data_IF_148658660938
#
_entry.id   IF_148658660938
#
_cell.length_a   1.000
_cell.length_b   1.000
_cell.length_c   1.000
_cell.angle_alpha   90.00
_cell.angle_beta   90.00
_cell.angle_gamma   90.00
#
_symmetry.space_group_name_H-M   'P 1'
#
loop_
_entity.id
_entity.type
_entity.pdbx_description
1 polymer ?
#
# COMPACT_ATOMS: atom_id res chain seq x y z
N UNK A 1 16.09 -35.40 -18.38
CA UNK A 1 14.59 -35.89 -18.07
C UNK A 1 13.86 -34.64 -17.29
N UNK A 2 13.23 -33.57 -18.09
CA UNK A 2 12.82 -32.15 -17.14
C UNK A 2 11.23 -32.94 -16.38
N UNK A 3 11.28 -32.44 -15.16
CA UNK A 3 10.24 -33.03 -14.54
C UNK A 3 8.95 -32.41 -15.18
N UNK A 4 7.76 -31.99 -14.83
CA UNK A 4 6.44 -31.76 -15.68
C UNK A 4 6.60 -30.67 -14.34
N UNK A 5 6.69 -29.22 -14.53
CA UNK A 5 6.43 -27.95 -13.86
C UNK A 5 4.40 -28.55 -13.73
N UNK A 6 4.54 -28.98 -12.27
CA UNK A 6 3.20 -28.69 -11.65
C UNK A 6 2.67 -27.15 -11.44
N UNK A 7 1.31 -26.83 -11.89
CA UNK A 7 0.54 -25.96 -11.77
C UNK A 7 0.48 -25.31 -10.52
N UNK A 8 1.48 -24.43 -10.56
CA UNK A 8 1.63 -23.61 -9.53
C UNK A 8 0.78 -22.41 -9.58
N UNK A 9 -0.25 -22.10 -8.50
CA UNK A 9 -1.48 -21.51 -8.65
C UNK A 9 -1.76 -21.11 -9.88
N UNK A 10 -2.79 -21.62 -10.34
CA UNK A 10 -3.86 -21.06 -11.30
C UNK A 10 -4.71 -20.11 -10.99
N UNK A 11 -4.32 -18.70 -11.81
CA UNK A 11 -5.15 -17.76 -11.10
C UNK A 11 -7.03 -18.23 -11.71
N UNK A 12 -7.73 -18.72 -10.61
CA UNK A 12 -9.28 -18.74 -11.52
C UNK A 12 -9.17 -17.77 -12.66
N UNK A 13 -10.20 -18.10 -13.47
CA UNK A 13 -10.44 -17.33 -14.94
C UNK A 13 -11.45 -16.20 -14.69
N UNK A 14 -11.02 -14.72 -13.34
CA UNK A 14 -11.72 -14.04 -13.12
C UNK A 14 -10.21 -12.57 -13.26
N UNK A 15 -9.16 -12.95 -13.47
CA UNK A 15 -8.63 -12.01 -13.54
C UNK A 15 -8.48 -10.71 -14.13
N UNK A 16 -9.07 -9.64 -13.59
CA UNK A 16 -9.73 -8.87 -14.94
C UNK A 16 -8.40 -7.75 -14.97
N UNK A 17 -7.36 -7.49 -16.40
CA UNK A 17 -6.49 -6.75 -16.54
C UNK A 17 -7.75 -5.27 -16.90
N UNK A 18 -7.40 -4.61 -16.26
CA UNK A 18 -8.33 -2.74 -16.60
C UNK A 18 -7.05 -2.27 -17.82
N UNK A 19 -7.45 -1.71 -18.40
CA UNK A 19 -7.01 -0.77 -19.85
C UNK A 19 -7.39 -0.15 -20.22
N UNK A 20 -6.93 1.33 -20.70
CA UNK A 20 -7.74 2.16 -21.19
C UNK A 20 -8.81 2.76 -20.85
N UNK A 21 -9.59 1.78 -20.46
CA UNK A 21 -10.90 2.55 -19.97
C UNK A 21 -12.18 1.75 -19.72
N UNK A 22 -11.65 0.05 -19.78
CA UNK A 22 -12.34 -0.90 -19.39
C UNK A 22 -11.51 -2.39 -18.96
N UNK A 23 -12.29 -3.50 -19.12
CA UNK A 23 -11.97 -4.88 -18.45
C UNK A 23 -11.21 -5.66 -19.79
N UNK A 24 -9.79 -5.87 -19.96
CA UNK A 24 -9.86 -7.03 -20.55
C UNK A 24 -9.34 -8.36 -19.90
N UNK A 25 -10.11 -9.42 -20.58
CA UNK A 25 -10.35 -10.61 -20.06
C UNK A 25 -9.24 -11.88 -20.82
N UNK A 26 -8.07 -12.35 -20.46
CA UNK A 26 -7.37 -13.74 -20.96
C UNK A 26 -8.68 -14.76 -21.53
N UNK A 27 -8.37 -15.11 -22.72
CA UNK A 27 -8.41 -16.30 -22.54
C UNK A 27 -7.79 -17.45 -22.56
N UNK A 28 -6.86 -17.28 -22.23
CA UNK A 28 -5.94 -18.22 -21.44
C UNK A 28 -5.62 -17.73 -19.54
N UNK A 29 -5.86 -19.10 -18.60
CA UNK A 29 -5.52 -18.07 -17.48
C UNK A 29 -4.22 -17.49 -16.93
N UNK A 30 -4.06 -16.48 -16.55
CA UNK A 30 -2.90 -16.16 -16.07
C UNK A 30 -2.75 -17.26 -14.94
N UNK A 31 -1.30 -17.36 -14.74
CA UNK A 31 -0.11 -17.73 -13.60
C UNK A 31 0.48 -16.60 -12.99
N UNK A 32 0.76 -17.44 -11.32
CA UNK A 32 2.20 -16.55 -10.92
C UNK A 32 3.19 -18.12 -10.85
N UNK A 33 4.51 -17.40 -11.77
CA UNK A 33 5.83 -18.41 -11.75
C UNK A 33 6.07 -18.92 -10.03
N UNK A 34 7.20 -19.65 -9.73
CA UNK A 34 7.34 -19.66 -8.24
C UNK A 34 8.18 -18.70 -7.84
N UNK A 35 8.69 -17.27 -8.53
CA UNK A 35 8.82 -16.52 -8.03
C UNK A 35 8.30 -15.50 -7.51
N UNK A 36 6.65 -15.57 -8.05
CA UNK A 36 5.72 -15.18 -7.69
C UNK A 36 5.69 -13.56 -8.71
N UNK A 37 5.73 -14.15 -9.69
CA UNK A 37 5.96 -12.78 -11.46
C UNK A 37 4.53 -13.19 -11.89
N UNK A 38 3.71 -12.51 -12.12
CA UNK A 38 2.56 -12.88 -13.22
C UNK A 38 2.94 -13.02 -14.48
N UNK A 39 2.52 -13.87 -15.36
CA UNK A 39 2.71 -14.71 -16.24
C UNK A 39 1.45 -14.87 -17.76
N UNK A 40 1.27 -14.26 -18.54
CA UNK A 40 0.39 -13.99 -19.70
C UNK A 40 1.01 -14.87 -20.79
N UNK A 41 -0.41 -15.67 -21.45
CA UNK A 41 0.07 -16.27 -22.56
C UNK A 41 0.34 -15.20 -23.42
N UNK A 42 1.42 -15.77 -24.61
CA UNK A 42 1.78 -14.78 -25.31
C UNK A 42 0.96 -14.36 -26.51
N UNK A 43 -0.03 -15.18 -27.09
CA UNK A 43 -1.59 -14.37 -27.76
C UNK A 43 -2.31 -13.35 -26.97
N UNK A 44 -2.12 -13.73 -25.46
CA UNK A 44 -2.92 -12.44 -24.68
C UNK A 44 -2.33 -11.11 -24.75
N UNK A 45 -0.99 -11.41 -24.75
CA UNK A 45 0.18 -10.19 -24.13
C UNK A 45 -0.25 -9.46 -25.73
N UNK A 46 0.07 -10.26 -27.29
CA UNK A 46 0.16 -9.52 -28.11
C UNK A 46 -1.14 -8.67 -28.44
N UNK A 47 -2.21 -9.51 -27.94
CA UNK A 47 -3.79 -8.48 -27.81
C UNK A 47 -3.82 -7.45 -27.15
N UNK A 48 -3.21 -7.51 -25.81
CA UNK A 48 -3.16 -6.73 -24.64
C UNK A 48 -2.56 -5.27 -25.19
N UNK A 49 -0.80 -5.87 -25.06
CA UNK A 49 -0.16 -4.71 -25.39
C UNK A 49 -0.30 -4.15 -26.84
N UNK A 50 -0.76 -4.61 -27.62
CA UNK A 50 -0.67 -3.97 -29.42
C UNK A 50 0.18 -4.34 -29.72
N UNK A 51 0.87 -5.41 -29.51
CA UNK A 51 2.16 -5.79 -30.34
C UNK A 51 2.06 -7.22 -30.95
N UNK A 52 3.41 -7.30 -32.10
CA UNK A 52 3.23 -8.11 -32.61
C UNK A 52 4.33 -9.68 -32.04
N UNK A 53 3.75 -10.58 -32.30
CA UNK A 53 5.53 -11.50 -31.67
C UNK A 53 5.80 -12.78 -32.54
N UNK A 54 6.67 -12.30 -33.24
CA UNK A 54 7.52 -13.64 -34.50
C UNK A 54 8.41 -14.68 -33.55
N UNK A 55 8.19 -15.77 -34.16
CA UNK A 55 9.42 -16.72 -33.68
C UNK A 55 11.10 -16.39 -34.21
N UNK A 56 11.94 -16.42 -34.07
CA UNK A 56 13.24 -16.08 -34.60
C UNK A 56 14.02 -17.47 -34.83
N UNK A 57 13.94 -18.22 -33.53
CA UNK A 57 14.45 -19.44 -33.79
C UNK A 57 13.61 -19.91 -32.34
N UNK A 58 13.92 -21.44 -32.58
CA UNK A 58 12.64 -22.58 -31.89
C UNK A 58 13.08 -22.52 -30.42
N UNK A 59 13.87 -21.35 -29.46
CA UNK A 59 14.09 -21.00 -28.62
C UNK A 59 14.07 -19.60 -28.45
N UNK A 60 13.64 -18.66 -29.35
CA UNK A 60 13.88 -16.88 -29.29
C UNK A 60 12.86 -16.76 -29.83
N UNK A 61 12.17 -15.68 -29.37
CA UNK A 61 10.96 -14.46 -29.84
C UNK A 61 11.43 -13.15 -30.36
N UNK A 62 10.48 -12.46 -30.29
CA UNK A 62 10.85 -11.17 -31.07
C UNK A 62 9.62 -10.60 -30.75
N UNK A 63 8.96 -9.69 -30.10
CA UNK A 63 7.97 -8.70 -30.24
C UNK A 63 8.36 -7.37 -30.61
N UNK A 64 7.30 -6.35 -31.56
CA UNK A 64 7.19 -5.41 -31.92
C UNK A 64 6.43 -4.34 -31.77
N UNK A 65 6.75 -3.06 -31.65
CA UNK A 65 5.62 -2.85 -31.37
C UNK A 65 6.35 -0.60 -31.87
N UNK A 66 5.57 -0.49 -32.38
CA UNK A 66 6.51 1.20 -33.13
C UNK A 66 7.66 0.84 -33.39
N UNK A 67 8.27 1.87 -32.42
CA UNK A 67 10.11 1.63 -32.44
C UNK A 67 10.94 0.61 -31.82
N UNK A 68 9.87 0.05 -30.92
CA UNK A 68 10.19 -0.86 -29.75
C UNK A 68 10.47 -2.26 -30.66
N UNK A 69 12.16 -2.88 -30.21
CA UNK A 69 12.00 -4.10 -30.59
C UNK A 69 12.44 -4.91 -29.26
N UNK A 70 11.58 -6.02 -28.92
CA UNK A 70 12.21 -7.30 -27.59
C UNK A 70 12.31 -8.26 -28.01
N UNK A 71 13.61 -8.97 -27.93
CA UNK A 71 14.26 -10.61 -27.74
C UNK A 71 14.14 -11.08 -26.68
N UNK A 72 13.49 -12.39 -26.43
CA UNK A 72 13.44 -12.88 -25.17
C UNK A 72 13.67 -14.50 -25.73
N UNK A 73 14.61 -15.00 -24.84
CA UNK A 73 15.16 -16.68 -24.97
C UNK A 73 14.27 -17.31 -23.91
N UNK A 74 13.83 -18.12 -24.20
CA UNK A 74 13.00 -19.75 -23.63
C UNK A 74 13.92 -19.57 -22.65
N UNK A 75 13.26 -19.56 -21.45
CA UNK A 75 14.22 -19.63 -19.80
C UNK A 75 15.62 -19.27 -19.88
N UNK A 76 15.91 -18.61 -20.12
CA UNK A 76 16.99 -17.39 -19.79
C UNK A 76 16.80 -16.22 -19.56
N UNK A 77 17.15 -15.89 -18.45
CA UNK A 77 16.58 -14.60 -17.91
C UNK A 77 17.15 -13.39 -18.21
N UNK A 78 16.99 -13.24 -19.60
CA UNK A 78 18.05 -12.13 -20.24
C UNK A 78 17.03 -11.28 -21.38
N UNK A 79 16.69 -10.24 -21.86
CA UNK A 79 15.85 -9.48 -22.46
C UNK A 79 16.87 -8.34 -23.29
N UNK A 80 16.29 -8.77 -24.52
CA UNK A 80 17.21 -7.60 -25.24
C UNK A 80 16.26 -6.61 -26.03
N UNK A 81 16.21 -5.79 -24.99
CA UNK A 81 15.54 -4.48 -25.61
C UNK A 81 15.99 -3.61 -26.85
N UNK A 82 15.84 -2.91 -27.96
CA UNK A 82 15.93 -1.83 -28.97
C UNK A 82 17.66 -2.14 -28.55
N UNK A 83 18.40 -3.42 -29.12
CA UNK A 83 19.90 -3.89 -28.95
C UNK A 83 20.48 -3.88 -27.51
N UNK A 84 20.02 -3.48 -26.31
CA UNK A 84 20.21 -3.14 -25.47
C UNK A 84 19.68 -4.43 -24.43
N UNK A 85 21.30 -4.93 -23.77
CA UNK A 85 20.78 -6.05 -22.84
C UNK A 85 20.22 -5.70 -21.23
N UNK A 86 19.44 -6.30 -21.13
CA UNK A 86 18.69 -6.10 -19.70
C UNK A 86 19.06 -7.88 -18.76
N UNK A 87 19.81 -7.26 -17.86
CA UNK A 87 19.76 -8.66 -17.38
C UNK A 87 19.83 -8.30 -15.55
N UNK A 88 19.12 -8.60 -14.77
CA UNK A 88 18.57 -9.94 -14.87
C UNK A 88 17.04 -9.61 -15.23
N UNK A 89 16.58 -10.54 -15.91
CA UNK A 89 15.26 -9.94 -16.46
C UNK A 89 14.29 -11.15 -16.54
N UNK A 90 12.77 -11.31 -16.21
CA UNK A 90 12.23 -12.91 -16.42
C UNK A 90 12.06 -13.46 -17.49
N UNK A 91 12.20 -14.86 -17.93
CA UNK A 91 12.44 -15.36 -18.95
C UNK A 91 10.92 -15.80 -19.68
N UNK A 92 10.97 -15.58 -20.56
CA UNK A 92 9.08 -16.68 -20.90
C UNK A 92 9.58 -17.79 -20.74
N UNK A 93 8.41 -18.60 -20.74
CA UNK A 93 8.18 -20.02 -20.33
C UNK A 93 7.15 -20.96 -20.76
N UNK A 94 7.39 -22.13 -21.32
CA UNK A 94 6.26 -23.18 -21.78
C UNK A 94 5.51 -23.58 -20.42
N UNK A 95 3.87 -23.30 -20.76
CA UNK A 95 2.95 -24.44 -19.89
C UNK A 95 2.23 -25.61 -21.16
N UNK A 96 2.30 -26.47 -20.44
CA UNK A 96 1.45 -27.36 -21.66
C UNK A 96 1.10 -26.57 -23.26
N UNK A 97 2.14 -26.76 -23.95
CA UNK A 97 2.62 -26.20 -25.23
C UNK A 97 2.17 -24.76 -25.44
N UNK A 98 1.70 -23.96 -24.32
CA UNK A 98 1.63 -22.40 -25.04
C UNK A 98 2.50 -21.76 -24.39
N UNK A 99 3.29 -20.94 -25.14
CA UNK A 99 4.47 -20.26 -24.50
C UNK A 99 3.45 -18.65 -23.19
N UNK A 100 4.09 -18.52 -22.09
CA UNK A 100 3.83 -17.20 -21.55
C UNK A 100 4.91 -16.36 -21.31
N UNK A 101 4.51 -15.20 -21.27
CA UNK A 101 5.75 -14.19 -21.21
C UNK A 101 5.23 -13.70 -19.61
N UNK A 102 6.14 -12.79 -18.73
CA UNK A 102 6.32 -11.74 -17.83
C UNK A 102 5.52 -10.66 -18.36
N UNK A 103 4.48 -10.56 -17.65
CA UNK A 103 3.87 -9.93 -18.22
C UNK A 103 3.83 -8.55 -17.60
N UNK A 104 4.50 -8.20 -16.08
CA UNK A 104 4.85 -6.75 -16.00
C UNK A 104 6.19 -6.44 -16.72
N UNK A 105 7.27 -7.32 -16.67
CA UNK A 105 8.23 -6.76 -17.66
C UNK A 105 8.18 -6.59 -19.32
N UNK A 106 7.29 -7.29 -20.00
CA UNK A 106 6.62 -7.67 -21.37
C UNK A 106 6.00 -6.18 -21.08
N UNK A 107 5.07 -5.60 -20.51
CA UNK A 107 4.33 -4.65 -20.54
C UNK A 107 5.07 -2.68 -20.58
N UNK A 108 6.23 -3.10 -19.44
CA UNK A 108 6.83 -1.60 -19.04
C UNK A 108 7.55 -1.63 -20.08
N UNK A 109 8.18 -2.51 -20.58
CA UNK A 109 9.04 -2.25 -22.00
C UNK A 109 9.02 -2.16 -23.31
N UNK A 110 7.08 -1.83 -23.28
CA UNK A 110 6.15 -1.61 -24.23
C UNK A 110 5.79 -0.15 -23.84
N UNK A 111 6.47 0.75 -22.69
CA UNK A 111 5.62 1.69 -22.58
C UNK A 111 4.47 1.34 -21.84
N UNK A 112 4.08 0.55 -21.13
CA UNK A 112 3.07 0.79 -20.54
C UNK A 112 3.15 0.68 -18.68
N UNK A 113 2.41 1.17 -17.80
CA UNK A 113 2.76 0.62 -16.28
C UNK A 113 1.59 -0.36 -15.86
N UNK A 114 2.28 -1.32 -14.79
CA UNK A 114 1.71 -2.02 -14.17
C UNK A 114 1.44 -2.46 -12.81
N UNK A 115 0.67 -2.31 -12.25
CA UNK A 115 0.01 -2.71 -10.66
C UNK A 115 -0.45 -3.52 -10.34
N UNK A 116 0.12 -4.45 -9.80
CA UNK A 116 -0.46 -5.39 -9.02
C UNK A 116 -0.76 -5.22 -7.36
N UNK A 117 -1.78 -5.52 -7.16
CA UNK A 117 -2.95 -5.88 -6.07
C UNK A 117 -2.51 -7.34 -6.06
N UNK A 118 -1.72 -7.58 -4.42
CA UNK A 118 -1.73 -8.91 -3.91
C UNK A 118 -2.82 -9.03 -2.84
N UNK A 119 -3.84 -8.31 -2.86
CA UNK A 119 -4.74 -8.48 -1.60
C UNK A 119 -5.99 -8.44 -2.72
N UNK A 120 -6.02 -7.99 -3.46
CA UNK A 120 -7.42 -8.64 -4.54
C UNK A 120 -7.33 -9.47 -5.74
N UNK A 121 -5.88 -10.14 -6.17
CA UNK A 121 -4.90 -10.65 -6.88
C UNK A 121 -5.47 -9.80 -8.39
N UNK A 122 -5.45 -8.90 -8.23
CA UNK A 122 -5.44 -8.34 -9.96
C UNK A 122 -4.60 -7.53 -10.31
N UNK A 123 -3.99 -7.48 -11.74
CA UNK A 123 -3.33 -6.55 -12.02
C UNK A 123 -3.96 -5.44 -12.94
N UNK A 124 -3.22 -4.06 -12.97
CA UNK A 124 -3.75 -3.06 -13.96
C UNK A 124 -3.06 -2.21 -14.77
N UNK A 125 -3.03 -2.10 -15.99
CA UNK A 125 -2.06 -2.02 -16.47
C UNK A 125 -2.79 -0.54 -17.28
N UNK A 126 -1.43 0.27 -17.60
CA UNK A 126 -1.72 2.12 -17.77
C UNK A 126 -1.11 1.89 -19.44
N UNK A 127 -1.98 2.44 -20.26
CA UNK A 127 -1.32 2.67 -21.61
C UNK A 127 -0.16 4.01 -21.79
N UNK A 128 0.68 3.70 -22.19
CA UNK A 128 1.65 4.92 -22.76
C UNK A 128 1.30 6.60 -22.05
N UNK A 129 -0.19 7.05 -22.76
CA UNK A 129 -0.73 8.14 -22.99
C UNK A 129 -1.57 8.13 -21.92
N UNK A 130 -1.75 7.63 -21.01
CA UNK A 130 -2.47 7.95 -19.77
C UNK A 130 -1.36 8.17 -18.72
N UNK A 131 -1.36 9.60 -18.24
CA UNK A 131 -0.73 9.68 -16.81
C UNK A 131 -0.97 8.20 -16.09
N UNK A 132 0.11 7.77 -15.45
CA UNK A 132 0.11 6.34 -14.58
C UNK A 132 0.01 7.30 -13.16
N UNK A 133 -0.55 6.89 -12.60
CA UNK A 133 -1.00 6.95 -11.07
C UNK A 133 0.23 7.28 -10.30
N UNK A 134 1.02 8.37 -9.60
CA UNK A 134 2.12 8.42 -9.17
C UNK A 134 2.38 6.98 -8.38
N UNK A 135 3.87 6.39 -8.67
CA UNK A 135 3.71 5.10 -8.45
C UNK A 135 3.70 5.04 -6.81
N UNK A 136 2.87 3.70 -6.87
CA UNK A 136 2.91 3.45 -5.05
C UNK A 136 3.73 3.21 -4.77
N UNK A 137 3.90 3.90 -3.45
CA UNK A 137 5.67 3.74 -2.64
C UNK A 137 5.69 2.76 -2.76
N UNK A 138 7.28 2.33 -2.96
CA UNK A 138 7.95 1.07 -2.56
C UNK A 138 7.36 0.85 -0.97
N UNK A 139 6.81 -0.55 -0.85
CA UNK A 139 6.44 -0.77 0.42
C UNK A 139 7.54 -0.87 1.21
N UNK A 140 7.42 0.13 2.33
CA UNK A 140 8.80 -0.04 2.86
C UNK A 140 9.23 -1.16 3.63
N UNK A 141 10.28 -0.69 4.10
CA UNK A 141 11.33 -1.65 4.03
C UNK A 141 10.67 -2.48 5.84
N UNK A 142 10.82 -4.15 5.56
CA UNK A 142 9.89 -5.20 6.55
C UNK A 142 10.13 -4.56 7.80
N UNK A 143 11.14 -3.97 8.12
CA UNK A 143 11.85 -3.66 9.42
C UNK A 143 12.18 -2.18 9.15
N UNK A 144 11.46 -0.95 10.48
CA UNK A 144 11.89 0.46 10.65
C UNK A 144 12.63 0.14 11.08
N UNK A 145 13.65 1.61 11.25
CA UNK A 145 14.68 2.28 11.71
C UNK A 145 15.37 1.80 13.14
N UNK A 146 16.09 0.78 13.14
CA UNK A 146 16.59 0.71 14.83
C UNK A 146 17.04 1.91 15.97
N UNK A 147 16.97 1.90 17.25
CA UNK A 147 16.82 3.14 17.87
C UNK A 147 15.95 4.27 17.53
N UNK A 148 15.26 4.52 17.30
CA UNK A 148 14.54 5.86 17.07
C UNK A 148 13.76 6.18 18.71
N UNK A 149 13.71 7.33 18.91
CA UNK A 149 13.14 7.85 20.13
C UNK A 149 11.67 7.38 20.66
N UNK A 150 11.31 7.57 21.38
CA UNK A 150 9.69 6.71 22.05
C UNK A 150 8.61 7.35 20.60
N UNK A 151 9.13 8.89 20.87
CA UNK A 151 7.95 9.35 19.64
C UNK A 151 8.65 10.76 18.90
N UNK A 152 7.96 11.16 17.94
CA UNK A 152 8.93 12.11 17.74
C UNK A 152 8.08 12.86 15.78
N UNK A 153 8.43 13.79 15.47
CA UNK A 153 8.41 14.16 13.79
C UNK A 153 8.94 13.36 12.98
N UNK A 154 8.35 12.41 11.82
CA UNK A 154 8.87 11.62 11.03
C UNK A 154 10.17 12.51 9.71
N UNK A 155 10.00 13.55 9.55
CA UNK A 155 10.16 14.67 9.15
C UNK A 155 12.17 14.94 9.30
N UNK A 156 11.81 14.62 10.89
CA UNK A 156 12.87 15.13 11.52
C UNK A 156 13.66 13.77 12.22
N UNK A 157 13.13 12.54 11.72
CA UNK A 157 13.78 11.16 11.67
C UNK A 157 14.08 10.52 10.57
N UNK A 158 15.90 10.04 10.99
CA UNK A 158 16.13 9.56 9.77
C UNK A 158 15.41 7.80 9.36
N UNK A 159 15.11 8.00 8.22
CA UNK A 159 14.68 6.58 8.14
C UNK A 159 12.52 6.53 7.91
N UNK A 160 12.39 7.50 8.51
CA UNK A 160 11.37 7.61 8.62
C UNK A 160 10.30 8.66 7.72
N UNK A 161 11.47 9.80 6.77
CA UNK A 161 11.07 10.50 5.89
C UNK A 161 10.49 10.32 4.74
N UNK A 162 10.47 9.28 4.15
CA UNK A 162 10.07 8.89 2.95
C UNK A 162 8.40 7.56 3.58
N UNK A 163 8.00 7.81 4.32
CA UNK A 163 6.97 7.06 4.79
C UNK A 163 5.63 6.61 3.75
N UNK A 164 5.56 7.72 3.28
CA UNK A 164 5.06 7.85 2.28
C UNK A 164 4.80 8.57 0.82
N UNK A 165 6.06 7.57 0.27
CA UNK A 165 6.26 8.25 -1.21
C UNK A 165 5.43 8.59 -1.86
N UNK A 166 5.69 9.84 -2.92
CA UNK A 166 4.78 10.08 -3.79
C UNK A 166 3.04 11.28 -3.00
N UNK A 167 3.04 11.35 -1.58
CA UNK A 167 2.57 12.16 -0.81
C UNK A 167 3.05 13.49 -0.72
N UNK A 168 2.04 15.10 -1.03
CA UNK A 168 3.03 15.88 -0.39
C UNK A 168 2.92 16.14 0.72
N UNK A 169 3.55 15.68 1.70
CA UNK A 169 3.48 15.42 3.15
C UNK A 169 3.20 16.99 3.91
N UNK A 170 2.25 17.68 4.80
CA UNK A 170 2.44 18.64 5.35
C UNK A 170 3.45 19.11 6.66
N UNK A 171 2.92 17.85 7.31
CA UNK A 171 3.06 16.74 8.87
C UNK A 171 2.90 15.64 9.19
N UNK A 172 4.17 15.17 9.84
CA UNK A 172 4.13 13.74 10.43
C UNK A 172 4.69 13.01 11.40
N UNK A 173 4.23 12.58 12.14
CA UNK A 173 4.65 12.24 13.32
C UNK A 173 4.41 10.36 13.67
N UNK A 174 5.28 10.29 14.82
CA UNK A 174 5.35 8.56 14.98
C UNK A 174 5.38 8.28 16.06
N UNK A 175 4.77 7.58 16.89
CA UNK A 175 4.98 6.94 18.30
C UNK A 175 4.88 5.05 18.87
N UNK A 176 5.79 5.11 19.14
CA UNK A 176 5.94 3.46 19.44
C UNK A 176 5.29 2.33 20.03
N UNK A 177 4.79 1.36 19.92
CA UNK A 177 3.99 0.48 20.82
C UNK A 177 4.75 0.30 21.87
N UNK A 178 4.51 0.74 22.77
CA UNK A 178 5.19 0.08 24.50
C UNK A 178 5.08 -1.05 24.59
N UNK A 179 3.65 -1.29 24.60
CA UNK A 179 2.38 -2.78 24.45
C UNK A 179 2.37 -3.25 23.09
N UNK A 180 3.35 -4.58 22.54
CA UNK A 180 2.96 -5.13 21.22
C UNK A 180 2.16 -6.60 21.78
N UNK A 181 1.28 -6.60 22.82
CA UNK A 181 0.42 -7.31 22.45
C UNK A 181 -0.41 -7.81 21.22
N UNK A 182 -0.52 -8.89 20.61
CA UNK A 182 -1.32 -9.18 19.58
C UNK A 182 -2.75 -8.77 19.14
N UNK A 183 -3.40 -8.19 20.52
CA UNK A 183 -4.67 -7.94 20.48
C UNK A 183 -4.51 -6.23 20.46
N UNK A 184 -4.05 -5.73 20.92
CA UNK A 184 -3.73 -4.24 21.07
C UNK A 184 -2.82 -4.21 19.53
N UNK A 185 -2.05 -4.62 19.27
CA UNK A 185 -1.40 -4.13 18.31
C UNK A 185 -2.25 -3.87 16.76
N UNK A 186 -3.44 -5.47 16.98
CA UNK A 186 -4.90 -5.15 16.25
C UNK A 186 -5.08 -4.08 15.93
N UNK A 187 -5.88 -3.83 17.29
CA UNK A 187 -6.71 -3.05 17.41
C UNK A 187 -5.97 -1.58 16.60
N UNK A 188 -4.74 -1.19 17.15
CA UNK A 188 -3.91 -0.03 16.26
C UNK A 188 -4.31 -0.15 14.62
N UNK A 189 -3.92 -1.19 14.56
CA UNK A 189 -3.98 -1.61 12.77
C UNK A 189 -5.26 -1.11 11.94
N UNK A 190 -6.27 -1.84 12.99
CA UNK A 190 -7.86 -1.27 12.58
C UNK A 190 -8.01 0.00 12.73
N UNK A 191 -7.42 0.68 13.84
CA UNK A 191 -8.01 2.38 13.98
C UNK A 191 -7.26 3.09 12.69
N UNK A 192 -5.86 2.47 12.46
CA UNK A 192 -4.76 3.37 11.45
C UNK A 192 -5.50 3.05 9.87
N UNK A 193 -5.91 1.60 9.90
CA UNK A 193 -6.27 1.57 8.48
C UNK A 193 -7.93 2.27 8.57
N UNK A 194 -8.87 2.51 9.48
CA UNK A 194 -10.22 3.26 9.30
C UNK A 194 -9.81 4.97 9.00
N UNK A 195 -8.82 5.23 9.37
CA UNK A 195 -8.64 6.79 9.07
C UNK A 195 -8.07 7.34 7.60
N UNK A 196 -7.09 5.99 7.44
CA UNK A 196 -6.14 6.41 6.11
C UNK A 196 -6.80 6.38 4.82
N UNK A 197 -5.71 7.30 3.95
CA UNK A 197 -6.48 7.81 2.91
C UNK A 197 -7.94 8.78 3.16
N UNK A 198 -8.18 9.24 4.36
CA UNK A 198 -9.40 10.09 3.82
C UNK A 198 -8.94 10.95 3.73
N UNK A 199 -9.80 12.07 2.76
CA UNK A 199 -9.84 13.39 2.29
C UNK A 199 -10.72 14.35 2.64
N UNK A 200 -10.25 15.43 3.24
CA UNK A 200 -10.82 16.73 4.12
C UNK A 200 -10.84 17.71 3.46
N UNK A 201 -11.82 18.14 2.50
CA UNK A 201 -12.34 19.68 1.60
C UNK A 201 -11.93 21.15 2.77
N UNK A 202 -11.57 21.96 2.29
CA UNK A 202 -11.21 23.31 3.41
C UNK A 202 -12.40 23.42 3.67
N UNK A 203 -12.34 23.52 5.12
CA UNK A 203 -13.58 24.46 5.89
C UNK A 203 -14.20 22.72 6.65
N UNK A 204 -13.96 21.72 6.34
CA UNK A 204 -14.23 20.61 6.80
C UNK A 204 -14.08 20.39 8.09
N UNK A 205 -14.47 19.06 8.82
CA UNK A 205 -14.30 19.01 10.37
C UNK A 205 -14.32 17.28 10.24
N UNK A 206 -13.15 16.70 10.68
CA UNK A 206 -12.66 16.07 10.81
C UNK A 206 -13.27 14.94 12.46
N UNK A 207 -14.13 13.68 12.51
CA UNK A 207 -13.65 13.44 13.94
C UNK A 207 -13.84 11.54 13.66
N UNK A 208 -12.84 11.56 14.62
CA UNK A 208 -12.27 10.39 14.88
C UNK A 208 -13.23 9.30 15.08
N UNK A 209 -14.12 9.65 16.12
CA UNK A 209 -15.14 8.47 16.42
C UNK A 209 -15.95 7.89 15.27
N UNK A 210 -16.73 9.18 14.37
CA UNK A 210 -17.07 9.10 13.59
C UNK A 210 -16.55 8.39 11.66
N UNK A 211 -15.05 8.22 12.42
CA UNK A 211 -14.76 7.92 10.88
C UNK A 211 -14.32 6.39 11.28
N UNK A 212 -13.63 6.56 12.55
CA UNK A 212 -13.31 4.82 13.00
C UNK A 212 -14.79 4.23 13.33
N UNK A 213 -15.97 4.43 13.27
CA UNK A 213 -16.45 3.99 14.35
C UNK A 213 -16.51 3.43 15.68
N UNK A 214 -17.50 1.81 15.83
CA UNK A 214 -17.67 1.75 17.26
C UNK A 214 -16.51 0.67 17.18
N UNK A 215 -16.13 0.60 18.11
CA UNK A 215 -14.76 -1.15 18.62
C UNK A 215 -15.32 -2.21 18.95
N UNK A 216 -15.72 -2.81 18.12
CA UNK A 216 -16.88 -3.73 18.41
C UNK A 216 -16.18 -5.25 17.59
N UNK A 217 -16.66 -6.78 18.04
CA UNK A 217 -16.11 -7.43 17.74
C UNK A 217 -16.29 -8.29 16.44
N UNK A 218 -17.12 -7.67 15.88
CA UNK A 218 -17.53 -7.75 14.30
C UNK A 218 -16.76 -7.07 13.43
N UNK A 219 -16.01 -5.93 13.57
CA UNK A 219 -15.41 -5.32 13.09
C UNK A 219 -13.71 -5.50 13.40
N UNK A 220 -13.80 -7.05 14.00
CA UNK A 220 -12.13 -7.30 14.02
C UNK A 220 -11.76 -6.60 15.57
N UNK A 221 -12.18 -5.71 16.42
CA UNK A 221 -11.59 -5.38 17.61
C UNK A 221 -11.86 -6.35 18.43
N UNK A 222 -10.37 -6.72 19.12
CA UNK A 222 -10.20 -7.15 20.45
C UNK A 222 -9.60 -7.01 21.52
N UNK A 223 -10.03 -7.90 22.48
CA UNK A 223 -9.93 -7.43 24.49
C UNK A 223 -8.11 -7.49 24.40
N UNK A 224 -8.09 -5.86 24.79
CA UNK A 224 -6.69 -4.88 25.36
C UNK A 224 -6.85 -4.18 26.84
N UNK A 225 -5.68 -3.87 27.13
CA UNK A 225 -5.61 -3.16 28.57
C UNK A 225 -6.09 -1.88 28.11
N UNK A 226 -7.35 -1.55 28.54
CA UNK A 226 -7.82 -0.12 28.40
C UNK A 226 -7.78 1.23 29.82
N UNK A 227 -7.53 2.46 29.73
CA UNK A 227 -7.85 2.89 30.81
C UNK A 227 -9.39 3.40 31.22
N UNK A 228 -9.98 2.96 32.58
CA UNK A 228 -11.24 3.38 32.87
C UNK A 228 -11.05 3.82 33.81
N UNK A 229 -11.53 5.95 33.91
CA UNK A 229 -11.14 6.32 34.82
C UNK A 229 -9.91 6.26 35.69
N UNK A 230 -8.80 5.72 36.57
CA UNK A 230 -7.86 5.67 36.94
C UNK A 230 -7.10 4.27 36.92
N UNK A 231 -7.89 3.40 36.63
CA UNK A 231 -7.76 1.96 36.36
C UNK A 231 -7.49 1.64 35.31
N UNK A 232 -6.54 0.43 34.89
CA UNK A 232 -6.39 -0.46 33.70
C UNK A 232 -7.12 -1.55 33.97
N UNK A 233 -8.22 -1.66 32.77
CA UNK A 233 -9.27 -2.99 32.82
C UNK A 233 -8.94 -3.96 31.40
N UNK A 234 -9.24 -4.72 31.22
CA UNK A 234 -9.61 -5.52 29.82
C UNK A 234 -10.59 -4.81 29.36
N UNK A 235 -10.44 -4.72 28.10
CA UNK A 235 -11.55 -3.82 27.24
C UNK A 235 -11.30 -3.89 25.61
N UNK A 236 -12.45 -3.68 24.89
CA UNK A 236 -11.82 -3.87 23.78
C UNK A 236 -11.95 -2.50 22.96
N UNK A 237 -10.92 -2.34 22.41
CA UNK A 237 -10.33 -1.45 21.61
C UNK A 237 -8.96 -1.01 22.13
N UNK A 238 -8.64 -1.58 22.97
CA UNK A 238 -7.59 -1.32 23.62
C UNK A 238 -6.56 -0.66 22.83
N UNK A 239 -5.73 0.50 22.94
CA UNK A 239 -4.77 0.55 21.21
C UNK A 239 -5.36 1.59 20.92
N UNK A 240 -6.62 2.41 20.63
CA UNK A 240 -6.89 3.23 19.64
C UNK A 240 -6.66 4.78 20.11
N UNK A 241 -6.79 4.94 21.37
CA UNK A 241 -5.56 6.34 21.65
C UNK A 241 -4.78 6.43 21.01
N UNK A 242 -3.60 5.51 21.33
CA UNK A 242 -2.73 5.88 20.44
C UNK A 242 -2.47 6.11 19.43
N UNK A 243 -3.09 5.71 18.58
CA UNK A 243 -3.44 5.68 17.13
C UNK A 243 -4.15 7.76 17.01
N UNK A 244 -5.09 7.97 17.78
CA UNK A 244 -5.71 9.29 18.05
C UNK A 244 -4.68 10.13 18.63
N UNK A 245 -3.83 9.71 19.42
CA UNK A 245 -2.62 10.40 20.18
C UNK A 245 -1.53 11.27 18.64
N UNK A 246 -1.42 9.93 17.97
CA UNK A 246 -0.13 10.07 17.52
C UNK A 246 -0.95 10.81 15.75
N UNK A 247 -1.94 10.74 15.49
CA UNK A 247 -2.84 12.00 14.82
C UNK A 247 -2.61 13.23 15.24
N UNK A 248 -3.25 13.25 16.36
CA UNK A 248 -3.18 14.75 17.09
C UNK A 248 -1.93 15.62 17.00
N UNK A 249 -0.98 15.07 16.59
CA UNK A 249 0.36 15.52 16.81
C UNK A 249 0.78 16.09 15.40
N UNK A 250 0.22 15.19 14.31
CA UNK A 250 0.57 15.56 13.07
C UNK A 250 -0.79 16.64 13.21
N UNK A 251 -1.38 16.89 13.12
CA UNK A 251 -2.74 17.85 13.34
C UNK A 251 -1.94 19.11 13.81
N UNK A 252 -1.51 19.04 15.23
CA UNK A 252 -0.78 19.94 15.99
C UNK A 252 0.32 20.85 14.83
N UNK A 253 1.60 19.97 14.28
CA UNK A 253 2.42 20.07 13.40
C UNK A 253 2.07 20.78 11.90
N UNK A 254 0.80 20.40 11.77
CA UNK A 254 0.56 20.91 10.40
C UNK A 254 -0.22 22.33 10.69
N UNK A 255 -0.31 22.55 12.01
CA UNK A 255 -1.24 24.12 12.50
C UNK A 255 -2.73 23.55 12.55
N UNK A 256 -3.15 22.42 11.48
CA UNK A 256 -4.47 23.01 11.80
C UNK A 256 -5.14 22.62 12.96
N UNK A 257 -6.52 23.73 13.15
CA UNK A 257 -7.51 23.99 13.98
C UNK A 257 -8.23 22.62 14.46
N UNK A 258 -7.97 22.57 16.10
CA UNK A 258 -8.77 21.51 16.95
C UNK A 258 -9.95 22.35 17.63
N UNK A 259 -10.77 21.73 17.07
CA UNK A 259 -12.26 21.56 17.35
C UNK A 259 -12.90 21.12 18.85
N UNK A 260 -12.57 19.47 18.62
CA UNK A 260 -12.01 19.17 19.73
C UNK A 260 -11.11 17.81 20.44
N UNK A 261 -10.46 18.07 21.84
CA UNK A 261 -9.72 17.02 21.90
C UNK A 261 -9.94 16.76 23.57
N UNK A 262 -9.83 15.69 23.79
CA UNK A 262 -9.44 15.13 25.56
C UNK A 262 -8.72 14.45 26.26
N UNK A 263 -7.52 15.26 27.04
CA UNK A 263 -6.55 14.47 27.89
C UNK A 263 -7.11 12.79 28.44
N UNK A 264 -6.46 11.84 28.26
CA UNK A 264 -6.47 10.91 29.18
C UNK A 264 -6.25 11.51 30.80
N UNK A 265 -7.28 10.95 31.95
CA UNK A 265 -6.63 10.98 33.08
C UNK A 265 -5.88 10.49 34.01
N UNK A 266 -4.99 9.92 33.47
CA UNK A 266 -3.60 9.36 33.65
C UNK A 266 -2.41 9.46 32.88
N UNK A 267 -1.07 9.71 32.98
CA UNK A 267 -0.20 9.99 32.05
C UNK A 267 -0.07 8.05 31.04
N UNK A 268 -0.07 8.80 29.51
CA UNK A 268 0.80 7.57 28.69
C UNK A 268 1.82 7.79 28.47
N UNK A 269 2.22 6.39 28.00
CA UNK A 269 4.00 6.25 28.22
C UNK A 269 4.49 6.65 26.98
N UNK A 270 3.44 6.74 25.42
CA UNK A 270 3.97 6.55 24.12
C UNK A 270 3.71 7.44 24.02
N UNK A 271 3.61 8.94 24.21
CA UNK A 271 3.40 10.41 23.89
C UNK A 271 4.03 11.45 25.50
N UNK A 272 4.70 12.67 24.73
CA UNK A 272 5.08 13.61 25.60
C UNK A 272 3.90 13.78 26.35
N UNK A 273 3.55 14.67 27.78
CA UNK A 273 2.88 15.01 28.51
C UNK A 273 2.03 16.11 27.70
N UNK A 274 0.78 16.15 27.42
CA UNK A 274 -0.37 17.42 26.96
C UNK A 274 -0.32 16.79 25.44
N UNK A 275 0.54 15.95 24.97
CA UNK A 275 0.41 15.52 23.31
C UNK A 275 -0.50 14.34 23.14
N UNK A 276 -1.48 14.04 24.31
CA UNK A 276 -2.45 12.87 23.94
C UNK A 276 -3.89 13.54 23.69
N UNK A 277 -4.37 12.17 23.29
CA UNK A 277 -5.69 12.55 22.82
C UNK A 277 -6.62 11.33 22.74
N UNK A 278 -7.44 11.15 24.01
CA UNK A 278 -8.18 9.99 24.28
C UNK A 278 -9.45 10.04 23.19
N UNK A 279 -9.78 8.70 22.91
CA UNK A 279 -11.19 9.03 22.45
C UNK A 279 -11.98 7.53 22.49
N UNK A 280 -13.49 7.40 23.14
CA UNK A 280 -14.33 6.42 23.32
C UNK A 280 -15.72 6.89 22.59
N UNK A 281 -15.72 5.83 22.17
CA UNK A 281 -17.49 5.45 21.09
C UNK A 281 -18.18 6.34 21.97
N UNK A 282 -18.82 7.30 21.51
CA UNK A 282 -19.86 7.92 22.12
C UNK A 282 -19.81 8.58 22.89
N UNK A 283 -18.47 8.89 23.40
CA UNK A 283 -18.20 9.47 24.85
C UNK A 283 -17.04 10.72 24.16
N UNK A 284 -15.76 10.58 24.55
CA UNK A 284 -14.74 11.57 23.72
C UNK A 284 -14.38 11.61 22.62
N UNK A 285 -14.17 12.78 21.92
CA UNK A 285 -13.68 12.64 20.46
C UNK A 285 -12.18 13.50 20.09
N UNK A 286 -11.65 12.96 19.29
CA UNK A 286 -10.76 13.79 18.79
C UNK A 286 -11.07 14.22 17.40
N UNK A 287 -11.71 16.02 17.25
CA UNK A 287 -11.67 16.45 16.35
C UNK A 287 -11.22 17.69 15.81
N UNK A 288 -10.61 18.12 14.04
CA UNK A 288 -10.06 19.03 13.95
C UNK A 288 -10.76 19.67 12.46
N UNK A 289 -10.91 20.84 12.46
CA UNK A 289 -11.26 21.55 10.93
C UNK A 289 -9.89 21.42 9.86
N UNK A 290 -10.22 21.34 8.75
CA UNK A 290 -8.79 21.88 7.51
C UNK A 290 -9.20 23.03 7.59
N UNK A 291 -8.56 23.61 7.71
CA UNK A 291 -8.24 25.14 8.03
C UNK A 291 -7.82 25.78 6.92
N UNK A 292 -6.94 25.16 6.09
CA UNK A 292 -6.22 25.29 5.31
C UNK A 292 -7.25 25.62 3.63
N UNK A 293 -6.98 26.21 2.59
CA UNK A 293 -7.64 26.60 0.79
C UNK A 293 -7.35 25.03 0.11
N UNK A 294 -6.63 24.31 0.38
CA UNK A 294 -6.68 23.13 -0.54
C UNK A 294 -6.98 22.09 0.43
N UNK A 295 -7.38 20.65 -0.24
CA UNK A 295 -8.11 19.54 0.67
C UNK A 295 -6.57 18.75 1.26
N UNK A 296 -6.86 18.41 1.97
CA UNK A 296 -5.85 17.26 2.90
C UNK A 296 -5.98 15.59 2.60
N UNK A 297 -5.14 15.10 2.81
CA UNK A 297 -5.55 13.81 2.92
C UNK A 297 -4.97 13.27 5.02
N UNK A 298 -5.58 12.62 5.44
CA UNK A 298 -4.81 11.44 6.49
C UNK A 298 -3.88 10.65 6.10
N UNK A 299 -2.73 10.51 6.22
CA UNK A 299 -2.55 9.03 6.48
C UNK A 299 -1.95 8.38 8.04
N UNK A 300 -1.93 7.06 7.86
CA UNK A 300 -1.85 6.09 8.79
C UNK A 300 -1.81 4.97 8.36
N UNK A 301 -0.36 4.44 9.42
CA UNK A 301 -0.01 2.98 9.17
C UNK A 301 0.80 2.72 10.57
N UNK A 302 0.68 1.14 10.74
CA UNK A 302 1.27 0.53 11.57
C UNK A 302 3.00 0.37 10.74
N UNK A 303 4.09 0.88 11.52
CA UNK A 303 5.10 0.19 10.59
C UNK A 303 6.07 -0.37 11.49
N UNK A 304 6.27 -1.92 11.73
CA UNK A 304 6.91 -2.64 12.18
C UNK A 304 6.67 -2.10 14.31
N UNK A 305 7.33 -1.76 14.65
CA UNK A 305 6.36 -1.22 16.05
C UNK A 305 6.08 0.04 16.19
N UNK A 306 6.03 1.20 15.37
CA UNK A 306 6.06 2.48 15.42
C UNK A 306 4.55 2.55 14.43
N UNK A 307 3.49 3.55 15.18
CA UNK A 307 2.19 3.76 14.78
C UNK A 307 3.04 5.46 13.66
N UNK A 308 1.93 5.14 12.72
CA UNK A 308 3.00 6.56 11.81
C UNK A 308 1.46 7.14 11.56
N UNK A 309 1.63 8.27 11.33
CA UNK A 309 0.56 9.40 11.06
C UNK A 309 0.86 10.58 10.18
N UNK A 310 0.21 11.16 9.17
CA UNK A 310 0.92 12.58 8.41
C UNK A 310 -0.63 13.08 7.98
N UNK A 311 -0.30 14.16 7.38
CA UNK A 311 -1.26 15.36 7.00
C UNK A 311 -0.58 15.58 5.42
N UNK A 312 -0.82 15.30 4.65
CA UNK A 312 -0.81 15.62 3.17
C UNK A 312 -1.59 16.41 2.58
N UNK A 313 -0.92 17.01 1.38
CA UNK A 313 -1.78 17.78 0.42
C UNK A 313 -2.16 17.09 -0.64
N UNK A 314 -3.92 17.74 -1.31
CA UNK A 314 -4.42 16.62 -2.16
C UNK A 314 -4.28 17.78 -3.34
N UNK A 315 -3.33 17.18 -4.58
CA UNK A 315 -3.10 18.07 -5.69
C UNK A 315 -4.40 18.12 -6.48
#
# INVERSE_FOLDING_TARGET
>A
MAMPLSAANVFDSQAQLTFKEGSFLPELPLYLNSEGRMMIAAADAARLLSCQIDWVDNNQIQLSSADIVISMRIGIPETIYNNQLIVPSPPPLPIDNTLYLPLRSTAELLGFAVEYDAASQTAKIYSPDVPVPAPHPEPLPEKAPVNLPLWGSCSATPGLENCWLGEKTISSYYTTLIDRSVNRTNNVKLSCQAIDGLILQPGQVFSFNVTSGPRTQERGYQVAPIFVGKKVVPGRGGGVCQTSSTLYNSVLEAGLEVVERHPHSLPVAYVAAGRDATVSWGGADLKFRNNLDVPIKILARVWDKYVLCAIAEVN
#
